data_IF_565258586883
#
_entry.id   IF_565258586883
#
_cell.length_a   1.000
_cell.length_b   1.000
_cell.length_c   1.000
_cell.angle_alpha   90.00
_cell.angle_beta   90.00
_cell.angle_gamma   90.00
#
_symmetry.space_group_name_H-M   'P 1'
#
loop_
_entity.id
_entity.type
_entity.pdbx_description
1 polymer ?
#
# COMPACT_ATOMS: atom_id res chain seq x y z
N UNK A 1 -0.56 -7.38 19.44
CA UNK A 1 -0.48 -7.56 18.21
C UNK A 1 1.11 -7.77 18.34
N UNK A 2 1.86 -9.19 17.46
CA UNK A 2 3.44 -9.30 17.63
C UNK A 2 3.43 -9.11 16.30
N UNK A 3 4.44 -8.58 15.45
CA UNK A 3 5.09 -8.54 14.10
C UNK A 3 5.94 -9.63 14.28
N UNK A 4 5.64 -10.40 13.29
CA UNK A 4 6.55 -11.51 12.95
C UNK A 4 7.81 -11.29 11.85
N UNK A 5 8.89 -11.08 11.63
CA UNK A 5 9.95 -11.19 10.33
C UNK A 5 9.86 -12.41 9.47
N UNK A 6 9.68 -12.14 8.46
CA UNK A 6 9.94 -13.55 7.56
C UNK A 6 11.09 -13.28 6.81
N UNK A 7 11.80 -14.50 6.77
CA UNK A 7 13.82 -14.40 6.48
C UNK A 7 13.39 -14.60 4.91
N UNK A 8 14.77 -13.40 4.56
CA UNK A 8 15.54 -13.44 3.52
C UNK A 8 16.10 -14.80 2.90
N UNK A 9 15.30 -15.39 1.83
CA UNK A 9 16.38 -16.58 1.19
C UNK A 9 17.33 -16.43 0.86
N UNK A 10 18.27 -17.08 1.11
CA UNK A 10 20.02 -16.86 1.56
C UNK A 10 20.81 -16.60 -0.46
N UNK A 11 21.71 -16.16 0.36
CA UNK A 11 23.21 -15.87 -0.71
C UNK A 11 24.37 -15.85 0.35
N UNK A 12 24.92 -16.80 0.77
CA UNK A 12 26.43 -16.22 1.71
C UNK A 12 27.76 -15.95 0.87
N UNK A 13 27.43 -14.51 1.63
CA UNK A 13 29.36 -13.81 1.41
C UNK A 13 29.09 -13.28 2.42
N UNK A 14 29.82 -13.41 3.32
CA UNK A 14 30.74 -12.29 4.56
C UNK A 14 31.48 -11.52 3.94
N UNK A 15 31.18 -9.94 4.12
CA UNK A 15 31.65 -8.71 3.50
C UNK A 15 31.68 -7.89 4.86
N UNK A 16 32.34 -7.58 5.52
CA UNK A 16 32.46 -6.45 6.64
C UNK A 16 31.91 -5.06 6.42
N UNK A 17 31.09 -4.34 7.13
CA UNK A 17 30.71 -3.34 7.14
C UNK A 17 29.02 -3.11 7.31
N UNK A 18 28.45 -3.40 8.66
CA UNK A 18 27.33 -3.73 8.79
C UNK A 18 26.59 -2.19 8.40
N UNK A 19 25.86 -1.99 7.40
CA UNK A 19 25.33 -0.84 6.63
C UNK A 19 24.59 -0.60 7.50
N UNK A 20 23.97 0.22 8.16
CA UNK A 20 22.71 0.69 9.38
C UNK A 20 21.65 0.75 8.76
N UNK A 21 21.08 0.10 8.94
CA UNK A 21 19.65 -0.37 8.17
C UNK A 21 19.04 0.93 8.53
N UNK A 22 18.23 1.51 7.35
CA UNK A 22 17.69 2.76 7.50
C UNK A 22 16.12 2.67 7.72
N UNK A 23 15.11 2.73 8.74
CA UNK A 23 14.10 2.72 8.94
C UNK A 23 13.29 3.28 8.22
N UNK A 24 12.22 2.86 7.74
CA UNK A 24 11.52 3.34 6.66
C UNK A 24 9.97 3.74 7.28
N UNK A 25 9.80 3.06 8.45
CA UNK A 25 8.14 3.14 8.82
C UNK A 25 8.78 2.71 10.46
N UNK A 26 8.73 4.16 11.45
CA UNK A 26 8.32 3.63 13.20
C UNK A 26 7.18 3.86 13.61
N UNK A 27 6.76 2.92 14.58
CA UNK A 27 5.65 3.50 15.35
C UNK A 27 5.97 3.21 16.24
N UNK A 28 5.51 3.96 17.16
CA UNK A 28 5.40 4.17 18.92
C UNK A 28 4.52 4.09 19.89
N UNK A 29 4.10 3.80 20.40
CA UNK A 29 3.05 3.22 21.52
C UNK A 29 1.84 4.00 20.89
N UNK A 30 2.04 3.22 19.62
CA UNK A 30 0.43 3.77 18.52
C UNK A 30 -1.02 3.63 19.22
N UNK A 31 -1.50 4.79 19.78
CA UNK A 31 -3.34 4.35 19.92
C UNK A 31 -4.46 4.80 19.43
N UNK A 32 -5.37 4.48 19.26
CA UNK A 32 -6.12 4.75 18.39
C UNK A 32 -7.67 4.21 18.59
N UNK A 33 -8.90 5.09 18.35
CA UNK A 33 -10.18 4.70 18.49
C UNK A 33 -11.23 4.93 17.43
N UNK A 34 -12.26 4.61 17.78
CA UNK A 34 -13.09 5.07 16.63
C UNK A 34 -13.40 6.56 16.62
N UNK A 35 -13.31 7.32 15.32
CA UNK A 35 -13.72 8.75 15.65
C UNK A 35 -14.85 9.00 16.73
N UNK A 36 -16.21 8.14 16.26
CA UNK A 36 -17.47 8.40 17.30
C UNK A 36 -17.28 7.92 18.61
N UNK A 37 -16.34 7.19 18.77
CA UNK A 37 -16.36 6.61 20.05
C UNK A 37 -14.92 6.64 20.92
N UNK A 38 -15.56 6.56 22.46
CA UNK A 38 -14.20 6.02 23.58
C UNK A 38 -13.79 4.52 23.47
N UNK A 39 -14.40 3.86 22.33
CA UNK A 39 -13.62 2.56 21.76
C UNK A 39 -12.19 2.24 21.08
N UNK A 40 -11.51 2.56 22.52
CA UNK A 40 -9.81 2.23 21.80
C UNK A 40 -9.82 0.67 21.35
N UNK A 41 -8.78 0.92 20.07
CA UNK A 41 -8.87 -0.40 19.21
C UNK A 41 -7.78 -0.74 19.22
N UNK A 42 -6.07 0.01 19.16
CA UNK A 42 -5.26 -0.03 19.14
C UNK A 42 -4.59 0.88 20.64
N UNK A 43 -4.25 -0.26 21.33
CA UNK A 43 -3.52 -0.09 22.35
C UNK A 43 -1.80 -0.53 22.78
N UNK A 44 -1.32 0.80 22.19
CA UNK A 44 0.15 1.09 22.55
C UNK A 44 0.76 -0.08 21.41
N UNK A 45 0.85 0.35 20.17
CA UNK A 45 1.63 -0.24 18.77
C UNK A 45 2.81 -0.14 19.31
N UNK A 46 3.80 -1.07 18.53
CA UNK A 46 5.30 -0.69 18.79
C UNK A 46 5.65 -1.55 17.45
N UNK A 47 5.94 -0.91 16.39
CA UNK A 47 6.40 -1.77 15.44
C UNK A 47 7.98 -0.77 14.40
N UNK A 48 8.62 -1.14 13.95
CA UNK A 48 9.89 -0.56 13.51
C UNK A 48 10.05 -1.63 11.92
N UNK A 49 9.94 -0.70 10.47
CA UNK A 49 10.05 -1.50 9.49
C UNK A 49 11.34 -0.98 8.35
N UNK A 50 12.28 -1.61 8.28
CA UNK A 50 13.47 -1.19 7.94
C UNK A 50 13.30 -0.93 6.18
N UNK A 51 13.83 -0.10 5.49
CA UNK A 51 13.81 -0.16 4.03
C UNK A 51 14.23 -1.84 3.73
N UNK A 52 13.73 -2.15 2.59
CA UNK A 52 14.22 -3.14 2.05
C UNK A 52 13.38 -5.12 3.03
N UNK A 53 12.73 -4.58 3.88
CA UNK A 53 12.31 -5.77 4.64
C UNK A 53 10.47 -6.08 4.18
N UNK A 54 10.36 -7.18 4.61
CA UNK A 54 9.12 -7.38 4.68
C UNK A 54 8.44 -7.66 5.95
N UNK A 55 7.05 -7.17 6.31
CA UNK A 55 7.29 -7.94 8.07
C UNK A 55 5.38 -8.13 7.40
N UNK A 56 4.89 -9.40 8.34
CA UNK A 56 3.69 -10.08 8.57
C UNK A 56 3.22 -9.85 9.61
N UNK A 57 1.98 -9.03 9.80
CA UNK A 57 1.16 -8.79 10.85
C UNK A 57 0.19 -9.70 10.86
N UNK A 58 0.32 -10.29 12.41
CA UNK A 58 -0.43 -11.88 12.52
C UNK A 58 -1.37 -11.59 14.06
N UNK A 59 -2.09 -12.07 14.14
CA UNK A 59 -3.18 -11.91 15.09
C UNK A 59 -4.63 -12.55 14.62
N UNK A 60 -5.26 -12.77 16.11
CA UNK A 60 -6.82 -12.94 16.12
C UNK A 60 -7.75 -11.81 15.67
N UNK A 61 -8.78 -12.59 14.89
CA UNK A 61 -9.65 -11.16 14.23
C UNK A 61 -10.19 -10.63 15.35
N UNK A 62 -10.02 -9.03 15.07
CA UNK A 62 -10.67 -8.36 16.42
C UNK A 62 -9.29 -7.41 16.49
N UNK A 63 -7.96 -8.43 16.61
CA UNK A 63 -6.61 -7.84 17.21
C UNK A 63 -6.15 -6.30 16.91
N UNK A 64 -7.23 -5.71 16.04
CA UNK A 64 -6.50 -4.37 15.42
C UNK A 64 -6.12 -4.37 14.14
N UNK A 65 -5.90 -5.56 13.22
CA UNK A 65 -4.87 -5.31 12.37
C UNK A 65 -5.47 -4.50 11.01
N UNK A 66 -6.47 -4.75 10.58
CA UNK A 66 -7.51 -3.46 9.82
C UNK A 66 -7.10 -2.30 10.25
N UNK A 67 -7.46 -2.20 11.65
CA UNK A 67 -7.52 -0.75 11.76
C UNK A 67 -6.11 -0.40 12.13
N UNK A 68 -5.28 -1.00 12.39
CA UNK A 68 -4.07 -0.35 12.33
C UNK A 68 -3.06 0.33 10.99
N UNK A 69 -3.51 -0.89 9.96
CA UNK A 69 -3.55 -0.33 8.20
C UNK A 69 -4.29 0.85 7.90
N UNK A 70 -5.64 0.68 8.64
CA UNK A 70 -6.45 1.91 8.29
C UNK A 70 -5.96 3.51 8.42
N UNK A 71 -5.62 3.56 10.28
CA UNK A 71 -4.75 4.55 10.72
C UNK A 71 -3.85 4.95 10.05
N UNK A 72 -2.69 4.06 9.92
CA UNK A 72 -1.42 4.38 8.79
C UNK A 72 -1.88 5.43 7.52
N UNK A 73 -3.06 4.79 6.76
CA UNK A 73 -3.24 5.54 6.16
C UNK A 73 -4.19 6.59 5.84
N UNK A 74 -4.71 7.24 7.25
CA UNK A 74 -5.41 8.28 7.97
C UNK A 74 -6.84 8.08 7.58
N UNK A 75 -7.52 6.88 7.83
CA UNK A 75 -9.26 6.66 7.16
C UNK A 75 -9.33 7.19 8.20
N UNK A 76 -10.99 8.14 8.03
CA UNK A 76 -11.40 9.54 8.52
C UNK A 76 -12.11 7.99 9.62
N UNK A 77 -12.48 7.07 9.67
CA UNK A 77 -12.97 5.99 10.81
C UNK A 77 -12.54 6.06 11.76
N UNK A 78 -11.42 6.36 12.55
CA UNK A 78 -10.60 6.06 13.51
C UNK A 78 -9.91 7.73 13.35
N UNK A 79 -10.07 8.06 15.46
CA UNK A 79 -8.84 9.06 15.64
C UNK A 79 -7.60 8.42 16.32
N UNK A 80 -6.45 9.05 16.10
CA UNK A 80 -4.94 8.94 16.98
C UNK A 80 -5.45 9.18 18.45
N UNK A 81 -5.47 8.58 19.21
CA UNK A 81 -5.20 9.45 20.54
C UNK A 81 -4.03 9.16 21.34
N UNK A 82 -3.06 8.77 20.35
CA UNK A 82 -1.75 9.04 21.36
C UNK A 82 -0.83 8.17 20.62
N UNK A 83 1.32 8.41 20.73
CA UNK A 83 1.67 7.35 20.36
C UNK A 83 2.51 8.10 19.04
N UNK A 84 3.10 7.82 17.97
CA UNK A 84 4.03 8.66 17.28
C UNK A 84 3.71 7.73 16.13
N UNK A 85 4.46 8.20 14.58
CA UNK A 85 4.35 7.49 13.41
C UNK A 85 5.27 8.23 12.42
N UNK A 86 6.17 8.33 12.74
CA UNK A 86 7.49 8.57 11.13
C UNK A 86 7.25 7.52 10.39
N UNK A 87 7.65 7.99 8.76
CA UNK A 87 7.41 7.27 7.75
C UNK A 87 8.66 8.24 7.04
N UNK A 88 10.08 7.26 6.43
CA UNK A 88 11.00 7.88 6.18
C UNK A 88 11.71 9.14 6.90
N UNK A 89 11.29 9.52 8.47
CA UNK A 89 11.63 10.63 9.14
C UNK A 89 10.81 10.96 9.32
N UNK A 90 9.36 11.04 8.92
CA UNK A 90 8.22 12.38 8.35
C UNK A 90 7.89 11.83 9.32
N UNK A 91 6.84 12.66 10.15
CA UNK A 91 5.38 12.79 10.82
C UNK A 91 4.19 12.32 9.98
N UNK A 92 4.00 11.09 9.74
CA UNK A 92 2.92 10.60 9.20
C UNK A 92 1.51 11.03 9.53
N UNK A 93 1.58 11.14 11.14
CA UNK A 93 -0.18 11.80 11.68
C UNK A 93 -0.27 13.29 11.30
N UNK A 94 0.60 13.76 11.08
CA UNK A 94 0.44 15.33 10.82
C UNK A 94 0.36 15.41 8.81
N UNK A 95 0.08 14.44 8.52
CA UNK A 95 -0.33 14.50 6.82
C UNK A 95 -1.33 14.31 6.25
N UNK A 96 -2.18 14.90 5.57
CA UNK A 96 -3.28 14.62 5.08
C UNK A 96 -2.90 12.59 3.91
N UNK A 97 -4.05 12.04 3.96
CA UNK A 97 -4.55 11.03 3.46
C UNK A 97 -3.72 11.34 2.12
N UNK A 98 -3.65 11.82 1.53
CA UNK A 98 -3.10 12.42 -0.04
C UNK A 98 -1.81 12.39 -0.43
N UNK A 99 -1.07 13.44 0.76
CA UNK A 99 -0.03 13.58 0.91
C UNK A 99 0.78 12.24 1.50
N UNK A 100 0.33 11.49 2.40
CA UNK A 100 0.79 9.99 2.86
C UNK A 100 1.03 9.11 1.71
N UNK A 101 0.07 9.35 0.78
CA UNK A 101 0.15 8.32 -0.85
C UNK A 101 1.42 8.92 -1.58
N UNK A 102 1.53 9.97 -1.64
CA UNK A 102 2.26 10.93 -2.63
C UNK A 102 3.47 10.34 -1.80
N UNK A 103 4.15 10.47 0.07
CA UNK A 103 5.24 9.86 0.07
C UNK A 103 5.78 8.78 0.02
N UNK A 104 4.60 7.68 -0.54
CA UNK A 104 4.83 6.44 -1.40
C UNK A 104 4.65 5.77 -0.40
N UNK A 105 3.36 6.00 0.61
CA UNK A 105 2.32 4.89 1.65
C UNK A 105 1.43 4.50 0.85
N UNK A 106 1.67 2.87 0.52
CA UNK A 106 -0.11 2.46 -0.50
C UNK A 106 -0.78 1.57 0.67
N UNK A 107 -2.03 1.63 0.79
CA UNK A 107 -2.91 0.13 1.48
C UNK A 107 -3.47 -0.52 0.25
N UNK A 108 -3.33 -1.59 0.21
CA UNK A 108 -4.64 -2.36 -0.95
C UNK A 108 -5.80 -2.40 0.66
N UNK A 109 -7.10 -2.45 -0.46
CA UNK A 109 -8.10 -2.43 0.14
C UNK A 109 -8.61 -4.20 0.38
N UNK A 110 -9.63 -4.27 1.33
CA UNK A 110 -10.00 -5.68 1.97
C UNK A 110 -11.04 -6.15 0.59
N UNK A 111 -11.62 -4.97 0.31
CA UNK A 111 -12.61 -5.05 -1.18
C UNK A 111 -12.35 -3.97 -1.85
N UNK A 112 -12.06 -3.93 -3.01
CA UNK A 112 -11.88 -2.65 -3.66
C UNK A 112 -13.12 -1.94 -4.23
N UNK A 113 -13.16 -0.75 -4.31
CA UNK A 113 -14.21 -0.20 -4.74
C UNK A 113 -14.73 0.25 -6.41
N UNK A 114 -16.04 0.24 -6.49
CA UNK A 114 -16.65 -0.12 -7.94
C UNK A 114 -16.91 1.68 -7.81
N UNK A 115 -15.76 2.13 -8.98
CA UNK A 115 -16.39 3.70 -9.26
C UNK A 115 -16.91 3.57 -11.20
N UNK A 116 -18.51 3.75 -11.18
CA UNK A 116 -18.78 3.78 -12.46
C UNK A 116 -18.54 4.92 -13.08
N UNK A 117 -18.21 4.93 -14.53
CA UNK A 117 -18.27 5.98 -15.59
C UNK A 117 -16.71 6.16 -15.49
N UNK A 118 -15.69 5.43 -14.55
CA UNK A 118 -14.24 5.92 -14.73
C UNK A 118 -13.66 4.81 -15.43
N UNK A 119 -13.21 4.93 -16.06
CA UNK A 119 -12.01 3.95 -16.99
C UNK A 119 -10.90 3.49 -15.71
N UNK A 120 -10.60 2.55 -16.22
CA UNK A 120 -9.00 1.72 -15.27
C UNK A 120 -7.77 3.12 -16.00
N UNK A 121 -8.05 3.47 -17.49
CA UNK A 121 -7.14 3.66 -17.80
C UNK A 121 -6.88 5.47 -17.60
N UNK A 122 -8.39 6.11 -17.93
CA UNK A 122 -8.35 7.86 -16.87
C UNK A 122 -8.11 7.90 -15.74
N UNK A 123 -8.41 6.48 -14.82
CA UNK A 123 -8.15 6.56 -13.30
C UNK A 123 -6.68 6.90 -13.05
N UNK A 124 -5.88 5.21 -13.82
CA UNK A 124 -4.37 5.44 -13.68
C UNK A 124 -3.60 6.54 -14.26
N UNK A 125 -4.04 6.94 -15.39
CA UNK A 125 -3.46 8.45 -15.38
C UNK A 125 -3.50 9.54 -14.97
N UNK A 126 -4.53 9.77 -14.51
CA UNK A 126 -5.04 10.82 -13.42
C UNK A 126 -4.32 10.55 -12.09
N UNK A 127 -4.27 9.14 -11.70
CA UNK A 127 -3.51 9.03 -10.66
C UNK A 127 -2.01 9.18 -10.33
N UNK A 128 -1.37 8.93 -11.18
CA UNK A 128 -0.44 8.63 -11.86
C UNK A 128 0.45 10.18 -12.46
N UNK A 129 -0.48 11.00 -13.13
CA UNK A 129 -0.35 12.42 -13.48
C UNK A 129 0.36 13.43 -11.68
N UNK A 130 -1.17 13.14 -10.99
CA UNK A 130 -0.95 13.56 -9.95
C UNK A 130 0.62 13.34 -9.02
N UNK A 131 0.82 12.61 -8.93
CA UNK A 131 2.29 11.89 -8.36
C UNK A 131 3.45 12.83 -8.78
N UNK A 132 3.54 12.90 -10.64
CA UNK A 132 4.22 13.65 -11.19
C UNK A 132 4.47 15.41 -11.09
N UNK A 133 2.87 15.45 -11.23
CA UNK A 133 2.97 17.11 -10.20
C UNK A 133 3.74 17.39 -9.37
N UNK A 134 3.11 17.05 -8.41
CA UNK A 134 4.13 16.94 -6.96
C UNK A 134 5.59 16.84 -7.07
N UNK A 135 5.76 15.78 -7.70
CA UNK A 135 7.27 15.88 -8.29
C UNK A 135 8.06 17.00 -9.05
N UNK A 136 7.14 17.44 -9.57
CA UNK A 136 7.68 18.94 -10.37
C UNK A 136 8.01 18.19 -11.64
N UNK A 137 7.44 16.91 -12.12
CA UNK A 137 8.02 16.08 -13.62
C UNK A 137 6.53 16.63 -14.25
N UNK A 138 6.84 16.59 -16.06
CA UNK A 138 5.78 16.98 -16.69
C UNK A 138 4.88 15.53 -16.66
N UNK A 139 3.63 16.09 -16.97
CA UNK A 139 2.55 15.26 -17.46
C UNK A 139 2.36 14.21 -18.49
N UNK A 140 2.42 13.20 -18.27
CA UNK A 140 2.24 12.55 -19.13
C UNK A 140 0.76 12.60 -20.42
N UNK A 141 0.85 12.23 -21.32
CA UNK A 141 -0.70 12.59 -22.75
C UNK A 141 -1.25 10.74 -22.86
N UNK A 142 -2.07 11.18 -22.94
CA UNK A 142 -2.52 9.57 -22.66
C UNK A 142 -2.12 8.72 -23.60
N UNK A 143 -1.23 8.85 -25.26
CA UNK A 143 -0.55 8.17 -25.58
C UNK A 143 0.84 7.67 -25.08
N UNK A 144 1.57 8.40 -24.21
CA UNK A 144 3.03 8.10 -23.85
C UNK A 144 2.52 7.47 -22.28
N UNK A 145 1.44 8.38 -21.46
CA UNK A 145 1.10 6.58 -20.44
C UNK A 145 0.54 5.56 -20.79
N UNK A 146 -0.13 5.63 -22.22
CA UNK A 146 -0.42 4.08 -22.73
C UNK A 146 0.75 3.04 -22.60
N UNK A 147 1.74 3.98 -23.62
CA UNK A 147 3.07 3.09 -23.46
C UNK A 147 3.68 3.15 -22.24
N UNK A 148 3.40 3.22 -21.27
CA UNK A 148 4.14 3.34 -20.16
C UNK A 148 3.61 2.10 -19.27
N UNK A 149 2.29 1.98 -19.10
CA UNK A 149 1.06 1.46 -18.93
C UNK A 149 1.40 -0.44 -19.53
N UNK A 150 1.09 -0.49 -20.87
CA UNK A 150 1.40 -2.01 -21.42
C UNK A 150 2.13 -2.93 -21.14
N UNK A 151 3.46 -2.35 -20.43
CA UNK A 151 4.27 -3.27 -20.24
C UNK A 151 3.90 -3.60 -18.51
N UNK A 152 3.06 -3.37 -17.87
CA UNK A 152 2.58 -3.59 -16.52
C UNK A 152 1.64 -4.25 -16.90
N UNK A 153 0.32 -4.60 -17.67
CA UNK A 153 -0.35 -5.43 -17.99
C UNK A 153 -0.06 -6.98 -18.26
N UNK A 154 1.38 -7.12 -18.85
CA UNK A 154 1.78 -8.03 -19.19
C UNK A 154 2.03 -8.54 -17.82
N UNK A 155 3.17 -7.66 -16.76
CA UNK A 155 3.52 -8.47 -15.22
C UNK A 155 2.75 -8.91 -14.62
N UNK A 156 1.43 -8.26 -14.99
CA UNK A 156 0.14 -8.52 -13.98
C UNK A 156 -0.93 -9.72 -14.76
N UNK A 157 -0.70 -10.32 -15.86
CA UNK A 157 -1.27 -11.07 -16.88
C UNK A 157 -2.98 -10.01 -16.52
N UNK A 158 -2.94 -9.19 -17.07
CA UNK A 158 -3.98 -8.57 -17.17
C UNK A 158 -4.57 -8.11 -18.71
N UNK A 159 -5.75 -8.48 -19.36
CA UNK A 159 -6.06 -8.06 -20.90
C UNK A 159 -5.99 -6.79 -20.83
N UNK A 160 -5.45 -6.20 -22.31
CA UNK A 160 -5.87 -4.53 -22.25
C UNK A 160 -7.61 -4.13 -22.09
N UNK A 161 -7.96 -5.06 -22.55
CA UNK A 161 -9.89 -4.93 -22.83
C UNK A 161 -10.81 -3.87 -21.06
N UNK A 162 -9.54 -4.61 -19.90
CA UNK A 162 -9.94 -4.04 -19.01
C UNK A 162 -9.68 -2.39 -18.80
N UNK A 163 -8.65 -1.85 -19.29
CA UNK A 163 -8.42 -0.49 -19.70
C UNK A 163 -9.70 0.18 -19.08
N UNK A 164 -10.11 0.07 -20.23
CA UNK A 164 -11.27 0.78 -21.16
C UNK A 164 -13.01 -0.02 -19.54
N UNK A 165 -12.69 -0.65 -19.04
CA UNK A 165 -14.03 -0.73 -18.41
C UNK A 165 -14.10 0.01 -16.90
N UNK A 166 -14.91 0.70 -16.64
CA UNK A 166 -14.88 1.32 -15.43
C UNK A 166 -14.54 0.24 -14.54
N UNK A 167 -13.46 1.14 -12.94
CA UNK A 167 -12.64 0.62 -12.03
C UNK A 167 -13.52 -0.05 -11.35
N UNK A 168 -12.81 -1.48 -10.77
CA UNK A 168 -13.87 -2.16 -10.34
C UNK A 168 -14.98 -2.91 -10.80
N UNK A 169 -15.84 -2.59 -11.90
CA UNK A 169 -17.36 -2.59 -11.86
C UNK A 169 -17.18 -3.76 -12.88
N UNK A 170 -18.01 -4.96 -12.28
CA UNK A 170 -17.85 -6.44 -12.83
C UNK A 170 -16.97 -7.19 -12.83
N UNK A 171 -15.85 -7.25 -12.05
CA UNK A 171 -14.27 -7.59 -11.83
C UNK A 171 -14.70 -8.88 -10.94
N UNK A 172 -14.19 -10.30 -11.43
CA UNK A 172 -13.93 -11.18 -10.24
C UNK A 172 -13.23 -10.66 -9.41
N UNK A 173 -13.19 -11.25 -8.61
CA UNK A 173 -12.04 -11.54 -6.95
C UNK A 173 -10.92 -11.41 -7.28
N UNK A 174 -10.37 -12.28 -8.41
CA UNK A 174 -9.12 -12.22 -9.11
C UNK A 174 -8.57 -11.11 -9.95
N UNK A 175 -9.76 -10.49 -10.59
CA UNK A 175 -9.78 -9.64 -11.41
C UNK A 175 -9.75 -8.38 -10.85
N UNK A 176 -10.35 -8.27 -9.51
CA UNK A 176 -9.89 -7.20 -8.55
C UNK A 176 -8.47 -6.75 -8.18
N UNK A 177 -8.25 -8.68 -8.09
CA UNK A 177 -6.83 -8.29 -7.39
C UNK A 177 -5.77 -7.88 -7.87
N UNK A 178 -5.68 -8.20 -9.39
CA UNK A 178 -4.70 -8.53 -10.53
C UNK A 178 -4.74 -6.60 -10.98
N UNK A 179 -6.23 -6.02 -10.40
CA UNK A 179 -5.96 -4.31 -11.10
C UNK A 179 -5.74 -3.46 -9.78
N UNK A 180 -5.55 -4.42 -8.44
CA UNK A 180 -4.63 -4.05 -7.23
C UNK A 180 -3.29 -3.52 -8.00
N UNK A 181 -2.88 -4.87 -7.88
CA UNK A 181 -1.17 -4.95 -8.62
C UNK A 181 -1.16 -3.94 -9.75
N UNK A 182 -1.91 -3.90 -10.64
CA UNK A 182 -1.79 -2.94 -11.68
C UNK A 182 -1.23 -1.43 -11.18
N UNK A 183 -2.49 -1.28 -10.39
CA UNK A 183 -2.27 0.40 -9.64
C UNK A 183 -0.69 0.36 -9.29
N UNK A 184 -0.46 -0.47 -8.15
CA UNK A 184 0.95 -0.64 -7.40
C UNK A 184 2.21 -0.34 -8.85
N UNK A 185 1.92 -1.36 -9.77
CA UNK A 185 2.92 -0.99 -10.70
C UNK A 185 2.94 -0.17 -11.04
N UNK A 186 1.75 0.90 -11.39
CA UNK A 186 2.02 1.88 -11.83
C UNK A 186 2.53 2.98 -11.58
N UNK A 187 2.60 3.09 -10.39
CA UNK A 187 2.20 4.31 -9.56
C UNK A 187 3.44 3.97 -8.40
N UNK A 188 3.92 2.99 -8.29
CA UNK A 188 5.11 3.48 -7.54
C UNK A 188 6.21 1.74 -7.47
N UNK A 189 6.12 1.24 -9.15
CA UNK A 189 6.97 0.80 -9.06
C UNK A 189 8.47 1.21 -9.71
N UNK A 190 9.03 2.06 -9.47
CA UNK A 190 9.65 3.44 -9.16
C UNK A 190 10.17 3.36 -8.08
N UNK A 191 9.50 3.16 -6.96
CA UNK A 191 9.74 3.96 -5.57
C UNK A 191 10.37 2.60 -4.97
N UNK A 192 11.82 2.48 -4.23
CA UNK A 192 12.45 1.76 -3.72
C UNK A 192 12.08 1.22 -2.04
N UNK A 193 10.91 1.34 -2.13
CA UNK A 193 10.27 1.14 -0.92
C UNK A 193 9.20 0.20 -0.70
N UNK A 194 9.11 -0.32 -2.19
CA UNK A 194 7.98 -1.61 -2.24
C UNK A 194 7.43 -2.48 -1.92
N UNK A 195 8.47 -2.91 -0.96
CA UNK A 195 8.18 -4.51 -0.55
C UNK A 195 7.53 -5.12 0.58
N UNK A 196 6.71 -3.70 1.78
CA UNK A 196 5.59 -4.23 2.67
C UNK A 196 4.55 -4.42 2.41
N UNK A 197 3.89 -4.71 0.83
CA UNK A 197 2.27 -4.99 0.86
C UNK A 197 2.42 -6.00 -0.65
N UNK A 198 3.47 -5.96 -1.02
CA UNK A 198 3.04 -7.41 -1.80
C UNK A 198 2.70 -8.99 -1.14
N UNK A 199 3.11 -8.99 -0.07
CA UNK A 199 3.44 -10.45 0.73
C UNK A 199 1.70 -10.30 1.39
N UNK A 200 1.20 -9.23 1.85
CA UNK A 200 -0.39 -9.44 2.48
C UNK A 200 -1.55 -9.75 1.28
N UNK A 201 -0.91 -8.97 -0.02
CA UNK A 201 -1.57 -9.34 -1.22
C UNK A 201 -1.53 -10.91 -1.63
N UNK A 202 -0.30 -11.49 -1.68
CA UNK A 202 0.12 -12.50 -2.58
C UNK A 202 -0.72 -13.66 -1.10
N UNK A 203 -0.88 -13.16 0.22
CA UNK A 203 -1.51 -14.46 1.32
C UNK A 203 -3.46 -13.75 0.72
N UNK A 204 -3.73 -12.96 0.28
CA UNK A 204 -5.00 -12.72 -0.04
C UNK A 204 -5.69 -13.43 -1.27
N UNK A 205 -4.08 -13.57 -1.79
CA UNK A 205 -4.29 -14.32 -3.44
C UNK A 205 -4.63 -16.00 -3.14
N UNK A 206 -3.72 -16.45 -2.35
CA UNK A 206 -3.53 -17.91 -1.66
C UNK A 206 -4.79 -17.88 -1.17
N UNK A 207 -5.58 -17.20 -0.49
CA UNK A 207 -7.01 -17.91 0.00
C UNK A 207 -8.10 -17.24 -1.11
N UNK A 208 -8.03 -16.70 -1.81
CA UNK A 208 -8.89 -16.27 -3.22
C UNK A 208 -8.94 -17.33 -3.91
N UNK A 209 -8.09 -18.35 -4.66
CA UNK A 209 -7.91 -19.42 -5.40
C UNK A 209 -8.40 -20.73 -4.63
N UNK A 210 -8.80 -20.90 -3.34
CA UNK A 210 -8.97 -21.87 -2.83
C UNK A 210 -10.32 -22.15 -2.16
N UNK A 211 -11.55 -21.35 -3.22
CA UNK A 211 -12.66 -21.72 -2.48
C UNK A 211 -13.90 -21.80 -3.80
#
# INVERSE_FOLDING_TARGET
MRAATALSAGGSEEVSGAKKKKPLLEVKDLTAALANSEQEILKGVNLVVYEGEVHAIMGKNGSGKSTFSKVLVGHPDYEVTGGSVLFKGENLLNMEPEERSLAGLFMSFQSPIEIPGVSNIDFLNMAYNAQRKKLGLPELGPIEFYAYLFPKLELVNMKSDFLNRNVNEGFSGGERKRNEILQLAVLFLNCFSFWLMLLCLLRLLANSIGG
#
